data_IF_899933448913
#
_entry.id   IF_899933448913
#
_cell.length_a   1.000
_cell.length_b   1.000
_cell.length_c   1.000
_cell.angle_alpha   90.00
_cell.angle_beta   90.00
_cell.angle_gamma   90.00
#
_symmetry.space_group_name_H-M   'P 1'
#
loop_
_entity.id
_entity.type
_entity.pdbx_description
1 polymer ?
#
# COMPACT_ATOMS: atom_id res chain seq x y z
N UNK A 1 -32.97 32.88 16.79
CA UNK A 1 -31.67 32.67 16.23
C UNK A 1 -30.63 31.70 17.01
N UNK A 2 -30.93 31.26 18.28
CA UNK A 2 -30.19 30.35 19.08
C UNK A 2 -30.65 28.79 18.75
N UNK A 3 -31.67 28.43 17.89
CA UNK A 3 -31.97 27.00 17.75
C UNK A 3 -31.38 26.65 16.32
N UNK A 4 -31.02 27.68 15.08
CA UNK A 4 -30.66 27.32 14.07
C UNK A 4 -29.11 27.19 14.20
N UNK A 5 -28.18 27.67 14.65
CA UNK A 5 -26.97 27.91 15.46
C UNK A 5 -26.98 26.61 16.26
N UNK A 6 -27.71 25.72 17.09
CA UNK A 6 -27.46 24.92 17.80
C UNK A 6 -27.93 23.42 16.88
N UNK A 7 -28.56 23.50 16.02
CA UNK A 7 -28.68 22.49 15.03
C UNK A 7 -27.34 22.58 14.20
N UNK A 8 -26.67 23.68 13.35
CA UNK A 8 -26.02 23.42 12.57
C UNK A 8 -24.57 22.88 13.22
N UNK A 9 -24.11 23.29 14.62
CA UNK A 9 -23.62 22.71 15.14
C UNK A 9 -23.13 21.09 15.58
N UNK A 10 -24.61 20.86 16.15
CA UNK A 10 -24.93 19.39 16.11
C UNK A 10 -24.75 18.94 14.68
N UNK A 11 -25.20 19.19 13.32
CA UNK A 11 -25.15 18.41 12.63
C UNK A 11 -23.58 18.02 12.31
N UNK A 12 -22.66 19.18 12.34
CA UNK A 12 -21.47 19.34 11.96
C UNK A 12 -20.96 18.27 12.91
N UNK A 13 -20.80 18.27 14.21
CA UNK A 13 -20.45 17.19 15.31
C UNK A 13 -20.62 15.60 14.72
N UNK A 14 -21.99 15.24 14.45
CA UNK A 14 -22.24 14.40 14.15
C UNK A 14 -21.71 13.85 12.61
N UNK A 15 -21.54 13.99 12.33
CA UNK A 15 -20.93 13.42 10.84
C UNK A 15 -19.38 13.22 11.34
N UNK A 16 -18.60 13.15 11.73
CA UNK A 16 -17.39 12.17 12.36
C UNK A 16 -17.97 11.18 13.07
N UNK A 17 -19.19 11.20 14.06
CA UNK A 17 -19.43 10.14 14.66
C UNK A 17 -20.06 9.20 13.51
N UNK A 18 -20.92 9.71 12.67
CA UNK A 18 -21.28 8.88 11.81
C UNK A 18 -20.58 8.16 10.67
N UNK A 19 -19.53 8.77 10.55
CA UNK A 19 -18.07 8.12 9.21
C UNK A 19 -17.62 7.08 10.11
N UNK A 20 -17.26 7.38 11.42
CA UNK A 20 -16.47 6.02 12.40
C UNK A 20 -17.73 4.81 12.20
N UNK A 21 -18.55 4.93 12.68
CA UNK A 21 -19.18 3.62 12.80
C UNK A 21 -20.09 3.17 11.53
N UNK A 22 -19.44 3.65 10.32
CA UNK A 22 -20.08 3.34 9.51
C UNK A 22 -18.83 1.55 8.98
N UNK A 23 -18.06 1.63 9.24
CA UNK A 23 -17.40 0.69 8.83
C UNK A 23 -17.38 -0.16 9.77
N UNK A 24 -16.95 -0.20 11.31
CA UNK A 24 -18.18 -1.76 12.10
C UNK A 24 -19.07 -2.14 11.89
N UNK A 25 -20.41 -1.40 11.41
CA UNK A 25 -21.26 -1.62 10.95
C UNK A 25 -21.68 -2.54 9.90
N UNK A 26 -20.81 -2.29 8.66
CA UNK A 26 -20.45 -2.41 7.62
C UNK A 26 -19.77 -4.23 7.78
N UNK A 27 -19.03 -4.24 8.71
CA UNK A 27 -17.80 -5.30 8.80
C UNK A 27 -19.43 -6.24 9.79
N UNK A 28 -19.83 -6.03 10.69
CA UNK A 28 -21.28 -6.59 11.19
C UNK A 28 -21.97 -7.15 10.18
N UNK A 29 -22.78 -6.05 9.22
CA UNK A 29 -23.44 -6.70 8.47
C UNK A 29 -23.48 -7.61 6.98
N UNK A 30 -21.84 -7.40 7.00
CA UNK A 30 -21.54 -8.57 6.20
C UNK A 30 -20.87 -9.85 6.77
N UNK A 31 -20.30 -9.70 8.15
CA UNK A 31 -20.16 -11.25 8.92
C UNK A 31 -21.39 -12.33 9.19
N UNK A 32 -22.62 -10.88 8.88
CA UNK A 32 -24.14 -11.68 9.54
C UNK A 32 -25.23 -12.19 8.21
N UNK A 33 -25.09 -11.69 7.79
CA UNK A 33 -25.99 -11.85 6.16
C UNK A 33 -25.16 -12.15 4.90
N UNK A 34 -25.38 -13.60 3.75
CA UNK A 34 -24.70 -13.98 3.06
C UNK A 34 -25.37 -13.31 1.66
N UNK A 35 -26.31 -12.55 1.78
CA UNK A 35 -26.83 -11.81 0.33
C UNK A 35 -26.27 -10.24 0.67
N UNK A 36 -26.09 -9.59 2.02
CA UNK A 36 -25.43 -8.28 1.94
C UNK A 36 -23.60 -8.68 1.66
N UNK A 37 -23.05 -9.83 2.02
CA UNK A 37 -21.87 -10.10 0.68
C UNK A 37 -22.10 -10.32 -0.17
N UNK A 38 -23.37 -10.87 -1.21
CA UNK A 38 -23.85 -10.93 -2.57
C UNK A 38 -23.84 -9.51 -3.43
N UNK A 39 -24.57 -8.74 -2.12
CA UNK A 39 -24.65 -7.39 -2.62
C UNK A 39 -23.38 -6.44 -2.36
N UNK A 40 -22.58 -6.37 -1.57
CA UNK A 40 -21.27 -5.67 -1.28
C UNK A 40 -20.53 -6.34 -2.80
N UNK A 41 -20.40 -7.67 -2.57
CA UNK A 41 -19.86 -8.14 -4.14
C UNK A 41 -20.40 -7.38 -5.28
N UNK A 42 -20.92 -6.18 -5.31
CA UNK A 42 -20.70 -5.52 -6.22
C UNK A 42 -19.53 -5.94 -6.84
N UNK A 43 -19.45 -6.95 -7.69
CA UNK A 43 -18.15 -7.19 -8.53
C UNK A 43 -17.44 -6.22 -8.86
N UNK A 44 -16.50 -5.29 -7.92
CA UNK A 44 -15.44 -4.43 -8.17
C UNK A 44 -14.77 -5.07 -9.22
N UNK A 45 -14.92 -4.20 -10.72
CA UNK A 45 -14.15 -5.01 -11.79
C UNK A 45 -12.83 -4.92 -11.54
N UNK A 46 -11.88 -4.04 -10.75
CA UNK A 46 -10.94 -3.33 -10.01
C UNK A 46 -10.34 -4.78 -9.06
N UNK A 47 -11.40 -5.41 -8.19
CA UNK A 47 -11.10 -6.07 -7.09
C UNK A 47 -9.89 -7.60 -7.80
N UNK A 48 -10.08 -7.78 -8.91
CA UNK A 48 -9.10 -9.16 -9.33
C UNK A 48 -8.18 -8.39 -10.57
N UNK A 49 -7.50 -8.96 -11.07
CA UNK A 49 -6.56 -8.45 -12.61
C UNK A 49 -7.36 -9.31 -13.45
N UNK A 50 -7.62 -8.44 -14.63
CA UNK A 50 -8.08 -8.60 -15.96
C UNK A 50 -7.74 -9.99 -16.35
N UNK A 51 -8.35 -10.98 -16.76
CA UNK A 51 -7.63 -12.47 -17.32
C UNK A 51 -7.15 -12.10 -18.45
N UNK A 52 -6.85 -10.88 -19.34
CA UNK A 52 -5.66 -10.71 -20.15
C UNK A 52 -4.33 -10.19 -20.15
N UNK A 53 -4.77 -10.23 -18.05
CA UNK A 53 -3.54 -9.90 -17.71
C UNK A 53 -1.68 -10.62 -18.23
N UNK A 54 -1.06 -10.20 -18.51
CA UNK A 54 0.12 -11.25 -19.16
C UNK A 54 1.04 -11.66 -17.95
N UNK A 55 0.95 -13.19 -18.38
CA UNK A 55 1.72 -13.95 -17.17
C UNK A 55 2.78 -13.55 -16.25
N UNK A 56 3.61 -12.52 -17.16
CA UNK A 56 4.51 -11.63 -16.44
C UNK A 56 4.76 -11.42 -15.33
N UNK A 57 3.37 -10.83 -15.49
CA UNK A 57 2.60 -9.92 -13.65
C UNK A 57 2.11 -11.02 -12.72
N UNK A 58 1.82 -12.49 -13.19
CA UNK A 58 1.00 -13.40 -12.24
C UNK A 58 2.29 -14.02 -11.50
N UNK A 59 3.36 -14.19 -12.32
CA UNK A 59 4.43 -14.85 -11.16
C UNK A 59 5.72 -14.27 -11.51
N UNK A 60 6.38 -14.54 -10.20
CA UNK A 60 7.94 -13.32 -10.39
C UNK A 60 8.04 -11.93 -10.02
N UNK A 61 6.76 -11.08 -9.90
CA UNK A 61 6.33 -10.21 -10.67
C UNK A 61 6.72 -9.06 -8.59
N UNK A 62 6.52 -7.81 -8.67
CA UNK A 62 6.72 -7.50 -7.50
C UNK A 62 5.36 -7.11 -7.55
N UNK A 63 4.84 -7.22 -6.04
CA UNK A 63 3.66 -6.82 -5.58
C UNK A 63 3.88 -5.16 -4.89
N UNK A 64 3.24 -4.38 -5.24
CA UNK A 64 3.59 -2.49 -4.65
C UNK A 64 2.68 -2.13 -3.97
N UNK A 65 2.08 -2.07 -2.87
CA UNK A 65 0.80 -1.59 -1.69
C UNK A 65 1.40 -0.36 -1.58
N UNK A 66 0.38 0.48 -2.08
CA UNK A 66 0.54 1.63 -1.98
C UNK A 66 1.13 2.35 -3.11
N UNK A 67 0.19 3.54 -4.29
CA UNK A 67 0.42 4.14 -5.10
C UNK A 67 1.14 5.63 -4.77
N UNK A 68 1.16 6.07 -3.69
CA UNK A 68 0.97 7.05 -3.10
C UNK A 68 3.02 7.86 -3.48
N UNK A 69 3.10 8.90 -2.61
CA UNK A 69 4.37 9.72 -2.93
C UNK A 69 5.39 9.18 -3.19
N UNK A 70 5.75 7.90 -2.49
CA UNK A 70 6.75 7.24 -2.98
C UNK A 70 6.67 6.11 -3.60
N UNK A 71 5.14 5.49 -3.18
CA UNK A 71 4.95 4.04 -4.01
C UNK A 71 5.03 4.75 -5.72
N UNK A 72 4.69 6.00 -6.30
CA UNK A 72 4.41 6.11 -7.66
C UNK A 72 5.86 6.01 -8.23
N UNK A 73 6.97 6.59 -7.39
CA UNK A 73 8.21 6.81 -7.46
C UNK A 73 8.98 5.54 -7.92
N UNK A 74 8.66 4.42 -7.26
CA UNK A 74 8.85 3.20 -7.15
C UNK A 74 8.61 2.20 -8.31
N UNK A 75 7.01 2.40 -8.47
CA UNK A 75 6.88 2.05 -9.71
C UNK A 75 7.48 2.87 -10.88
N UNK A 76 7.35 3.93 -11.22
CA UNK A 76 8.08 4.56 -12.55
C UNK A 76 9.74 4.02 -12.59
N UNK A 77 10.47 3.86 -11.20
CA UNK A 77 11.80 3.48 -11.54
C UNK A 77 11.73 1.71 -12.46
N UNK A 78 10.57 1.35 -11.70
CA UNK A 78 10.42 -0.25 -11.92
C UNK A 78 10.13 -0.67 -13.33
N UNK A 79 8.93 0.48 -13.70
CA UNK A 79 8.62 0.86 -15.16
C UNK A 79 9.65 1.02 -16.08
N UNK A 80 10.38 2.21 -16.25
CA UNK A 80 11.50 2.08 -16.68
C UNK A 80 12.68 1.35 -17.07
N UNK A 81 12.91 0.21 -16.04
CA UNK A 81 13.74 -0.84 -16.19
C UNK A 81 13.20 -2.34 -16.69
N UNK A 82 11.75 -2.05 -16.93
CA UNK A 82 10.78 -3.04 -17.12
C UNK A 82 10.48 -4.30 -16.52
N UNK A 83 10.65 -4.03 -15.28
CA UNK A 83 10.44 -5.16 -14.20
C UNK A 83 9.11 -4.82 -14.09
N UNK A 84 8.49 -6.45 -14.03
CA UNK A 84 7.04 -6.79 -13.99
C UNK A 84 6.24 -6.43 -12.36
N UNK A 85 5.76 -5.50 -12.39
CA UNK A 85 4.50 -5.12 -11.27
C UNK A 85 3.33 -5.31 -11.28
N UNK A 86 2.71 -5.45 -9.62
CA UNK A 86 1.09 -5.25 -9.86
C UNK A 86 1.05 -4.26 -8.77
N UNK A 87 0.79 -3.31 -9.22
CA UNK A 87 -0.04 -2.43 -7.93
C UNK A 87 -1.64 -2.53 -6.84
N UNK A 88 -1.38 -2.64 -5.54
CA UNK A 88 -2.59 -3.17 -4.68
C UNK A 88 -2.61 -1.47 -3.97
N UNK A 89 -3.79 -0.78 -4.30
CA UNK A 89 -4.00 0.34 -3.76
C UNK A 89 -5.47 0.52 -3.64
N UNK A 90 -6.00 1.19 -2.09
CA UNK A 90 -6.99 1.56 -1.99
C UNK A 90 -8.13 2.26 -2.57
N UNK A 91 -7.30 3.25 -3.08
CA UNK A 91 -8.38 4.17 -3.79
C UNK A 91 -8.52 3.96 -5.28
N UNK A 92 -9.97 3.72 -5.87
CA UNK A 92 -10.20 2.93 -6.63
C UNK A 92 -10.65 3.77 -8.04
N UNK A 93 -9.93 5.40 -8.17
CA UNK A 93 -10.38 5.82 -8.67
C UNK A 93 -8.62 5.55 -9.66
N UNK A 94 -7.57 5.79 -8.46
CA UNK A 94 -6.45 5.80 -9.07
C UNK A 94 -6.17 4.58 -9.22
N UNK A 95 -6.60 3.48 -9.39
CA UNK A 95 -6.69 2.18 -9.65
C UNK A 95 -7.10 2.20 -11.35
N UNK A 96 -8.51 2.78 -11.47
CA UNK A 96 -8.71 2.81 -12.71
C UNK A 96 -7.70 3.82 -14.01
N UNK A 97 -7.11 4.72 -13.66
CA UNK A 97 -6.64 5.34 -14.40
C UNK A 97 -4.99 4.40 -14.56
N UNK A 98 -4.75 3.36 -13.54
CA UNK A 98 -3.27 3.08 -13.88
C UNK A 98 -3.89 1.84 -14.61
N UNK A 99 -4.57 1.28 -14.80
CA UNK A 99 -5.19 0.33 -15.66
C UNK A 99 -5.26 1.20 -16.95
N UNK A 100 -5.77 2.14 -16.99
CA UNK A 100 -6.07 2.44 -18.65
C UNK A 100 -4.74 3.01 -18.69
N UNK A 101 -3.65 2.91 -18.30
CA UNK A 101 -2.31 3.49 -18.97
C UNK A 101 -1.71 2.32 -18.97
N UNK A 102 -2.23 0.98 -18.95
CA UNK A 102 -1.89 -0.34 -19.23
C UNK A 102 -1.24 -1.01 -17.41
N UNK A 103 -0.74 -0.42 -16.84
CA UNK A 103 -0.90 -1.33 -15.50
C UNK A 103 -1.24 -2.00 -15.15
N UNK A 104 -1.35 -3.28 -14.47
CA UNK A 104 -1.53 -3.94 -13.77
C UNK A 104 -1.60 -3.54 -12.31
N UNK A 105 -2.91 -3.47 -12.12
CA UNK A 105 -3.22 -2.86 -10.64
C UNK A 105 -4.94 -3.47 -10.24
N UNK A 106 -4.35 -3.99 -8.60
CA UNK A 106 -5.94 -4.07 -7.71
C UNK A 106 -6.50 -3.32 -7.35
N UNK A 107 -7.41 -2.90 -7.04
CA UNK A 107 -8.56 -2.04 -5.84
C UNK A 107 -8.85 -3.05 -4.90
N UNK A 108 -8.36 -2.25 -2.97
CA UNK A 108 -8.13 -3.00 -1.98
C UNK A 108 -7.46 -2.77 -0.75
N UNK A 109 -8.06 -2.73 0.50
CA UNK A 109 -7.37 -2.57 1.43
C UNK A 109 -6.14 -3.90 1.50
N UNK A 110 -5.04 -3.85 1.53
CA UNK A 110 -3.90 -4.60 1.14
C UNK A 110 -3.56 -5.26 2.60
N UNK A 111 -4.04 -4.65 3.81
CA UNK A 111 -4.47 -5.72 4.55
C UNK A 111 -5.05 -7.10 4.86
N UNK A 112 -6.40 -6.73 3.90
CA UNK A 112 -7.36 -8.40 3.42
C UNK A 112 -6.66 -9.02 2.86
N UNK A 113 -6.36 -10.36 3.03
CA UNK A 113 -5.76 -11.56 2.66
C UNK A 113 -6.16 -11.22 1.18
N UNK A 114 -7.54 -11.48 1.06
CA UNK A 114 -8.17 -11.29 -0.55
C UNK A 114 -7.50 -10.28 -1.48
N UNK A 115 -7.00 -9.14 -1.10
CA UNK A 115 -6.57 -8.18 -2.00
C UNK A 115 -5.26 -8.88 -2.44
N UNK A 116 -4.34 -9.23 -1.89
CA UNK A 116 -2.88 -9.58 -1.41
C UNK A 116 -2.70 -11.18 -2.61
N UNK A 117 -3.80 -12.01 -2.12
CA UNK A 117 -4.11 -13.28 -3.39
C UNK A 117 -4.31 -12.71 -4.62
N UNK A 118 -5.69 -11.83 -4.85
CA UNK A 118 -5.44 -11.03 -6.38
C UNK A 118 -4.73 -10.45 -6.62
N UNK A 119 -3.49 -9.75 -5.94
CA UNK A 119 -2.35 -9.24 -6.58
C UNK A 119 -1.30 -10.77 -6.80
N UNK A 120 -1.80 -11.77 -6.60
CA UNK A 120 -0.58 -12.72 -6.73
C UNK A 120 0.20 -13.08 -6.15
N UNK A 121 0.31 -12.69 -5.00
CA UNK A 121 1.38 -12.76 -3.65
C UNK A 121 1.89 -13.99 -3.56
N UNK A 122 1.37 -15.27 -3.94
CA UNK A 122 1.40 -16.52 -3.74
C UNK A 122 2.72 -16.77 -4.75
N UNK A 123 3.17 -16.05 -6.18
CA UNK A 123 3.61 -16.62 -6.92
C UNK A 123 4.65 -15.34 -7.56
N UNK A 124 4.42 -14.18 -6.16
CA UNK A 124 5.10 -12.77 -6.05
C UNK A 124 6.94 -13.26 -5.66
N UNK A 125 7.83 -12.29 -6.67
CA UNK A 125 8.97 -12.52 -6.31
C UNK A 125 9.58 -11.59 -4.80
N UNK A 126 8.88 -10.63 -4.65
CA UNK A 126 9.02 -9.22 -3.70
C UNK A 126 7.92 -8.79 -3.35
N UNK A 127 7.25 -8.15 -2.37
CA UNK A 127 6.40 -7.46 -1.61
C UNK A 127 7.32 -6.37 -1.39
N UNK A 128 6.98 -4.99 -1.87
CA UNK A 128 6.99 -3.86 -1.40
C UNK A 128 6.09 -3.20 -0.84
N UNK A 129 5.66 -2.65 0.56
CA UNK A 129 5.37 -2.01 1.42
C UNK A 129 5.36 -0.68 1.21
N UNK A 130 4.96 0.47 0.61
CA UNK A 130 5.08 1.86 0.38
C UNK A 130 4.16 3.00 1.40
N UNK A 131 3.45 2.27 1.90
CA UNK A 131 2.21 2.55 3.10
C UNK A 131 2.78 3.14 4.25
N UNK A 132 3.06 3.43 5.54
CA UNK A 132 3.67 3.92 7.00
C UNK A 132 2.72 3.45 7.68
N UNK A 133 1.34 2.71 7.68
CA UNK A 133 0.87 2.32 8.82
C UNK A 133 1.79 1.22 8.90
N UNK A 134 1.59 1.29 10.78
CA UNK A 134 2.64 -0.16 11.23
C UNK A 134 1.76 -1.08 11.75
N UNK A 135 0.67 -0.98 11.65
CA UNK A 135 -0.74 -1.90 12.22
C UNK A 135 -0.83 -2.88 10.85
N UNK A 136 -1.33 -2.11 9.61
CA UNK A 136 -1.13 -2.29 8.52
C UNK A 136 -0.23 -3.56 7.83
N UNK A 137 1.28 -2.86 7.89
CA UNK A 137 2.51 -3.56 7.67
C UNK A 137 2.41 -5.00 8.10
N UNK A 138 2.24 -4.91 9.66
CA UNK A 138 2.67 -6.80 10.49
C UNK A 138 1.24 -7.45 9.61
N UNK A 139 -0.11 -6.90 9.19
CA UNK A 139 -0.97 -7.93 9.25
C UNK A 139 -0.70 -8.38 7.86
N UNK A 140 0.02 -6.92 6.92
CA UNK A 140 0.30 -7.58 5.75
C UNK A 140 1.66 -8.62 5.39
N UNK A 141 2.59 -8.32 6.55
CA UNK A 141 3.86 -9.44 6.72
C UNK A 141 3.40 -10.80 7.01
N UNK A 142 2.37 -10.97 7.97
CA UNK A 142 2.20 -12.26 8.12
C UNK A 142 1.01 -12.42 7.30
N UNK A 143 0.24 -12.53 6.53
CA UNK A 143 -0.77 -12.98 5.38
C UNK A 143 0.57 -13.49 3.95
N UNK A 144 1.10 -12.26 3.97
CA UNK A 144 2.77 -12.93 2.69
C UNK A 144 3.31 -13.84 3.32
N UNK A 145 3.77 -14.29 4.12
CA UNK A 145 4.71 -15.11 4.47
C UNK A 145 3.61 -16.24 4.80
N UNK A 146 2.41 -16.42 5.07
CA UNK A 146 1.42 -17.00 5.28
C UNK A 146 1.63 -18.23 3.53
N UNK A 147 1.09 -16.97 2.60
CA UNK A 147 0.79 -17.33 1.10
C UNK A 147 1.84 -17.26 0.46
N UNK A 148 3.30 -16.79 0.98
CA UNK A 148 4.39 -17.35 -0.03
C UNK A 148 5.27 -17.28 1.32
N UNK A 149 5.91 -18.20 1.55
CA UNK A 149 7.20 -18.08 2.97
C UNK A 149 8.61 -17.38 2.30
N UNK A 150 8.75 -18.06 0.58
CA UNK A 150 9.95 -17.13 0.50
C UNK A 150 10.05 -16.15 -0.43
N UNK A 151 9.25 -15.56 -0.18
CA UNK A 151 8.63 -14.05 -0.21
C UNK A 151 9.69 -13.31 0.42
N UNK A 152 10.71 -12.04 -0.75
CA UNK A 152 11.32 -11.40 -0.41
C UNK A 152 10.45 -9.32 0.14
N UNK A 153 10.41 -8.98 1.21
CA UNK A 153 9.94 -8.21 1.76
C UNK A 153 10.67 -6.88 1.96
N UNK A 154 10.20 -5.54 0.90
CA UNK A 154 10.92 -3.96 1.21
C UNK A 154 9.99 -3.28 2.46
N UNK A 155 9.93 -2.93 3.31
CA UNK A 155 9.03 -1.99 4.21
C UNK A 155 9.38 -0.91 4.48
N UNK A 156 8.83 0.20 4.18
CA UNK A 156 8.54 1.52 4.26
C UNK A 156 8.46 2.20 5.77
N UNK A 157 8.95 2.42 6.72
CA UNK A 157 8.62 3.27 7.71
C UNK A 157 9.20 4.56 8.24
N UNK A 158 7.97 5.22 8.91
CA UNK A 158 8.03 6.35 9.44
C UNK A 158 8.60 6.51 10.95
N UNK A 159 8.70 5.42 12.15
CA UNK A 159 8.47 5.22 13.23
C UNK A 159 9.88 4.81 13.27
N UNK A 160 10.89 5.32 14.27
CA UNK A 160 12.93 4.76 14.26
C UNK A 160 12.08 3.38 15.22
N UNK A 161 11.02 3.84 16.11
CA UNK A 161 11.26 2.70 17.29
C UNK A 161 10.58 1.38 16.34
N UNK A 162 9.51 1.31 15.35
CA UNK A 162 9.04 -0.14 14.52
C UNK A 162 10.21 -0.30 13.47
N UNK A 163 10.95 0.90 12.90
CA UNK A 163 12.20 0.43 11.89
C UNK A 163 12.93 -0.57 12.31
N UNK A 164 13.46 -0.03 13.96
CA UNK A 164 14.27 -1.18 14.89
C UNK A 164 13.57 -2.54 14.92
N UNK A 165 12.79 -2.30 15.44
CA UNK A 165 11.41 -3.81 15.87
C UNK A 165 11.24 -4.74 14.70
N UNK A 166 10.88 -4.10 13.56
CA UNK A 166 10.93 -4.96 12.18
C UNK A 166 12.18 -5.23 11.88
N UNK A 167 12.89 -4.44 11.84
CA UNK A 167 14.86 -4.68 11.53
C UNK A 167 15.15 -6.35 12.11
N UNK A 168 14.70 -6.21 13.82
CA UNK A 168 15.16 -7.41 14.07
C UNK A 168 14.42 -8.50 14.56
N UNK A 169 13.49 -8.84 13.99
CA UNK A 169 12.26 -9.58 13.48
C UNK A 169 13.19 -10.33 12.07
N UNK A 170 13.48 -9.50 11.55
CA UNK A 170 14.30 -9.93 10.42
C UNK A 170 13.15 -10.82 9.27
N UNK A 171 12.21 -10.05 9.49
CA UNK A 171 10.74 -10.45 8.50
C UNK A 171 11.69 -9.65 6.76
N UNK A 172 12.17 -8.40 6.31
CA UNK A 172 12.64 -7.98 5.77
C UNK A 172 13.34 -6.48 5.80
N UNK A 173 13.90 -6.14 4.75
CA UNK A 173 14.82 -5.31 4.29
C UNK A 173 13.52 -3.88 4.58
N UNK A 174 14.14 -3.28 5.86
CA UNK A 174 13.63 -1.97 6.52
C UNK A 174 13.95 -0.20 6.12
N UNK A 175 13.32 0.19 5.18
CA UNK A 175 13.53 2.06 5.12
C UNK A 175 12.81 2.70 5.88
N UNK A 176 14.04 3.32 6.96
CA UNK A 176 13.37 4.09 7.52
C UNK A 176 12.95 5.84 6.69
N UNK A 177 12.03 6.31 6.64
CA UNK A 177 12.04 7.60 5.97
C UNK A 177 12.68 8.63 5.98
N UNK A 178 12.88 9.07 7.26
CA UNK A 178 14.20 10.06 7.69
C UNK A 178 15.27 9.95 7.42
N UNK A 179 15.39 8.70 7.94
CA UNK A 179 17.35 8.43 7.74
C UNK A 179 17.68 8.10 6.54
N UNK A 180 16.56 7.39 5.49
CA UNK A 180 16.91 7.55 4.03
C UNK A 180 17.25 8.69 3.27
N UNK A 181 16.22 9.84 3.26
CA UNK A 181 16.49 11.22 3.29
C UNK A 181 17.60 12.09 3.88
N UNK A 182 17.94 11.88 5.02
CA UNK A 182 19.55 12.30 5.33
C UNK A 182 20.27 11.57 4.97
N UNK A 183 20.70 10.54 4.72
CA UNK A 183 21.53 9.44 4.12
C UNK A 183 21.49 10.14 2.51
N UNK A 184 20.40 10.81 1.54
CA UNK A 184 20.10 11.45 0.73
C UNK A 184 21.24 12.52 0.70
N UNK A 185 20.69 13.30 1.63
CA UNK A 185 21.66 14.67 1.87
C UNK A 185 22.82 15.14 1.69
N UNK A 186 22.86 13.82 3.29
CA UNK A 186 24.38 14.09 3.61
C UNK A 186 25.17 13.71 2.64
N UNK A 187 24.45 12.78 1.59
CA UNK A 187 25.40 12.19 0.06
C UNK A 187 25.82 13.48 -0.44
N UNK A 188 24.61 13.89 -1.09
CA UNK A 188 24.92 15.11 -1.90
C UNK A 188 25.83 16.06 -1.52
N UNK A 189 25.70 16.25 0.13
CA UNK A 189 27.06 17.15 0.50
C UNK A 189 28.42 16.86 -0.01
N UNK A 190 28.25 15.41 0.85
CA UNK A 190 29.96 14.90 0.65
C UNK A 190 30.60 15.35 -0.59
N UNK A 191 29.44 14.82 -1.73
CA UNK A 191 29.74 14.21 -2.99
C UNK A 191 30.60 15.94 -3.58
N UNK A 192 29.70 16.99 -3.18
CA UNK A 192 30.07 18.60 -3.48
C UNK A 192 31.20 18.79 -3.29
N UNK A 193 31.72 18.46 -1.59
CA UNK A 193 32.61 19.01 -1.42
C UNK A 193 34.02 18.20 -1.67
N UNK A 194 33.73 16.95 -1.73
CA UNK A 194 34.60 15.86 -2.07
C UNK A 194 35.68 16.14 -3.17
N UNK A 195 34.78 16.46 -4.15
CA UNK A 195 35.33 16.96 -5.89
C UNK A 195 36.22 18.25 -5.60
N UNK A 196 36.15 19.36 -4.51
CA UNK A 196 36.73 20.68 -4.20
C UNK A 196 38.27 19.87 -3.93
N UNK A 197 39.11 19.02 -3.64
CA UNK A 197 40.16 18.36 -2.84
C UNK A 197 40.67 17.81 -3.80
N UNK A 198 40.63 17.20 -4.81
CA UNK A 198 41.21 16.96 -6.08
C UNK A 198 41.68 17.38 -7.33
N UNK A 199 41.78 18.94 -7.33
CA UNK A 199 41.64 19.88 -7.94
C UNK A 199 42.82 21.39 -7.94
N UNK A 200 43.75 20.49 -7.64
CA UNK A 200 45.30 21.31 -7.43
C UNK A 200 46.17 20.75 -8.04
#
# INVERSE_FOLDING_TARGET
>A
MSLILASALISIALNPLLFSMVEPIRKLILARSAFARRCDARTDPFAELPMTTDRKYLAKQVVLVGYGRVGSRIAAAMQAQGIPFVVAEQNRELVAQLRKEGLAAVSGDAADPAVLIQAHIAEAAMLVVATPDPLIIRQMIDTAKTLNPEIEIILRTHGEEESVLLSKENIGTVFFGEEELAKGMASHVVQRFSVTEHGQ
#
